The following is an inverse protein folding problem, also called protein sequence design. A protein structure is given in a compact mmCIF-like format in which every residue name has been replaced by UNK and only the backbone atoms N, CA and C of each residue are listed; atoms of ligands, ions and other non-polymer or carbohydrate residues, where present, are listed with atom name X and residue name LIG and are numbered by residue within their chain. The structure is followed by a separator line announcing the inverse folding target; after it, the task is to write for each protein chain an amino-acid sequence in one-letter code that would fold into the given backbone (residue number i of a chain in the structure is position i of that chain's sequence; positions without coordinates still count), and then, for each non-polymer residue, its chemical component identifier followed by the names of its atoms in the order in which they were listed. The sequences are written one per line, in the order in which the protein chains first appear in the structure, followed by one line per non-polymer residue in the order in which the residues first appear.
data_IF_769979321866
#
_entry.id   IF_769979321866
#
_cell.length_a   1.000
_cell.length_b   1.000
_cell.length_c   1.000
_cell.angle_alpha   90.00
_cell.angle_beta   90.00
_cell.angle_gamma   90.00
#
_symmetry.space_group_name_H-M   'P 1'
#
loop_
_entity.id
_entity.type
_entity.pdbx_description
1 polymer ?
#
# COMPACT_ATOMS: atom_id res chain seq x y z
N UNK A 1 2.21 -4.25 13.05
CA UNK A 1 2.66 -5.40 11.92
C UNK A 1 2.76 -4.84 10.83
N UNK A 2 3.18 -5.92 9.60
CA UNK A 2 3.04 -5.10 8.32
C UNK A 2 2.38 -5.74 7.33
N UNK A 3 1.75 -4.46 6.61
CA UNK A 3 0.98 -4.84 5.59
C UNK A 3 1.07 -4.56 4.26
N UNK A 4 0.57 -5.27 3.18
CA UNK A 4 0.82 -5.33 1.95
C UNK A 4 -0.63 -4.88 1.25
N UNK A 5 -0.61 -3.61 1.18
CA UNK A 5 -1.92 -3.95 -0.81
C UNK A 5 -1.72 -3.71 -1.83
N UNK A 6 -2.09 -4.55 -2.64
CA UNK A 6 -1.71 -5.07 -3.76
C UNK A 6 -2.55 -4.12 -4.63
N UNK A 7 -2.53 -3.57 -6.06
CA UNK A 7 -3.31 -2.28 -6.49
C UNK A 7 -3.54 -2.88 -7.74
N UNK A 8 -4.53 -2.69 -8.51
CA UNK A 8 -5.50 -3.83 -9.79
C UNK A 8 -5.69 -2.71 -10.40
N UNK A 9 -5.48 -2.36 -11.59
CA UNK A 9 -5.98 -0.92 -12.13
C UNK A 9 -7.19 -1.24 -12.88
N UNK A 10 -8.38 -0.57 -12.80
CA UNK A 10 -9.36 -0.88 -13.09
C UNK A 10 -9.82 0.70 -14.34
N UNK A 11 -9.22 1.93 -13.94
CA UNK A 11 -9.66 3.42 -15.07
C UNK A 11 -8.24 3.77 -15.22
N UNK A 12 -8.11 4.47 -16.39
CA UNK A 12 -6.68 5.43 -16.93
C UNK A 12 -6.73 6.11 -15.34
N UNK A 13 -5.64 6.46 -14.92
CA UNK A 13 -5.44 7.70 -14.22
C UNK A 13 -5.53 8.99 -14.73
N UNK A 14 -5.32 10.12 -14.09
CA UNK A 14 -5.17 11.36 -14.79
C UNK A 14 -4.48 12.04 -13.23
N UNK A 15 -3.74 13.67 -13.99
CA UNK A 15 -2.98 14.30 -13.36
C UNK A 15 -3.36 14.31 -11.86
N UNK A 16 -4.80 14.95 -11.48
CA UNK A 16 -4.99 15.49 -10.30
C UNK A 16 -5.31 14.19 -9.31
N UNK A 17 -5.82 13.00 -9.97
CA UNK A 17 -5.63 11.83 -8.77
C UNK A 17 -4.51 11.36 -8.66
N UNK A 18 -3.63 11.99 -9.81
CA UNK A 18 -1.76 11.22 -8.72
C UNK A 18 -1.32 11.81 -8.05
N UNK A 19 -1.64 13.23 -7.87
CA UNK A 19 -1.94 14.00 -7.01
C UNK A 19 -1.82 14.20 -6.22
N UNK A 20 -3.32 13.49 -5.84
CA UNK A 20 -3.74 13.36 -4.24
C UNK A 20 -3.28 11.80 -3.78
N UNK A 21 -2.77 10.73 -4.74
CA UNK A 21 -2.44 9.79 -4.06
C UNK A 21 -1.00 10.13 -3.69
N UNK A 22 -0.20 10.43 -4.67
CA UNK A 22 1.10 11.67 -3.66
C UNK A 22 1.23 12.36 -2.76
N UNK A 23 0.03 12.77 -2.56
CA UNK A 23 -0.16 13.48 -1.27
C UNK A 23 -0.36 12.66 -0.09
N UNK A 24 -1.51 11.40 -0.20
CA UNK A 24 -1.54 10.29 0.76
C UNK A 24 -0.23 9.84 1.31
N UNK A 25 0.43 9.10 0.05
CA UNK A 25 1.94 8.59 0.46
C UNK A 25 2.48 9.53 1.49
N UNK A 26 2.81 10.62 0.78
CA UNK A 26 3.62 11.99 2.09
C UNK A 26 2.83 12.20 3.22
N UNK A 27 1.41 12.28 3.60
CA UNK A 27 1.13 11.85 4.82
C UNK A 27 1.55 10.50 5.46
N UNK A 28 1.53 9.21 4.59
CA UNK A 28 1.39 8.06 5.76
C UNK A 28 2.68 7.93 5.84
N UNK A 29 4.00 8.96 5.29
CA UNK A 29 5.02 9.00 5.18
C UNK A 29 5.97 9.81 6.34
N UNK A 30 5.12 10.40 7.40
CA UNK A 30 5.42 11.48 7.52
C UNK A 30 4.77 11.15 9.42
N UNK A 31 3.77 10.27 8.78
CA UNK A 31 3.24 9.45 10.34
C UNK A 31 4.23 8.41 10.41
N UNK A 32 4.91 8.03 9.71
CA UNK A 32 5.79 6.67 10.00
C UNK A 32 5.05 5.43 9.67
N UNK A 33 3.94 5.69 8.74
CA UNK A 33 3.28 4.17 8.68
C UNK A 33 3.81 3.89 7.39
N UNK A 34 4.21 4.48 6.24
CA UNK A 34 4.66 4.06 4.63
C UNK A 34 6.54 3.65 4.85
N UNK A 35 6.40 2.22 4.70
CA UNK A 35 7.76 1.57 4.43
C UNK A 35 8.04 1.91 3.29
N UNK A 36 7.60 0.94 2.23
CA UNK A 36 8.03 1.37 0.88
C UNK A 36 6.71 1.40 -0.01
N UNK A 37 6.51 1.91 -1.36
CA UNK A 37 5.60 2.03 -2.56
C UNK A 37 6.12 1.75 -3.76
N UNK A 38 5.62 1.66 -4.76
CA UNK A 38 5.52 2.14 -6.10
C UNK A 38 4.96 1.14 -6.73
N UNK A 39 4.98 1.75 -8.18
CA UNK A 39 4.32 0.74 -9.27
C UNK A 39 5.33 -0.26 -9.58
N UNK A 40 4.79 -1.39 -9.97
CA UNK A 40 5.35 -2.14 -10.78
C UNK A 40 5.59 -1.77 -12.54
N UNK A 41 7.09 -2.24 -13.22
CA UNK A 41 7.53 -1.64 -14.30
C UNK A 41 7.45 -2.54 -15.29
N UNK A 42 7.13 -3.73 -14.92
CA UNK A 42 6.31 -5.03 -15.68
C UNK A 42 5.15 -5.58 -15.30
N UNK A 43 4.26 -4.92 -14.89
CA UNK A 43 3.12 -5.28 -14.65
C UNK A 43 2.44 -4.81 -13.94
N UNK A 44 0.93 -4.45 -14.75
CA UNK A 44 -0.09 -3.38 -14.32
C UNK A 44 -0.96 -3.46 -13.05
N UNK A 45 -0.64 -2.12 -12.22
CA UNK A 45 -1.01 -1.60 -10.88
C UNK A 45 0.56 -1.53 -10.04
N UNK A 46 0.45 -1.89 -9.01
CA UNK A 46 1.66 -1.59 -7.89
C UNK A 46 1.71 -1.97 -6.81
N UNK A 47 1.90 -1.57 -5.66
CA UNK A 47 1.74 -1.73 -4.14
C UNK A 47 2.31 -0.50 -3.08
N UNK A 48 1.86 -1.12 -2.18
CA UNK A 48 2.19 -0.04 -0.73
C UNK A 48 1.87 -1.13 0.00
N UNK A 49 3.46 -0.89 1.17
CA UNK A 49 3.52 -2.05 2.28
C UNK A 49 3.41 -0.55 3.69
N UNK A 50 2.82 -1.11 4.46
CA UNK A 50 2.61 -0.02 5.27
C UNK A 50 2.84 -0.72 6.97
N UNK A 51 3.09 -0.39 8.06
CA UNK A 51 3.33 -0.56 8.95
C UNK A 51 1.73 0.16 9.53
N UNK A 52 0.77 -0.76 9.95
CA UNK A 52 -0.15 -0.42 11.19
C UNK A 52 -0.38 -1.48 12.29
N UNK A 53 -1.28 -0.99 13.34
CA UNK A 53 -1.35 -1.62 14.35
C UNK A 53 -2.20 -2.93 14.54
N UNK A 54 -4.03 -2.57 13.63
CA UNK A 54 -4.28 -4.01 13.21
C UNK A 54 -4.65 -4.15 11.70
N UNK A 55 -5.06 -5.22 11.48
CA UNK A 55 -5.73 -5.37 9.75
C UNK A 55 -6.79 -4.72 9.87
N UNK A 56 -7.61 -4.19 10.06
CA UNK A 56 -9.05 -2.75 10.08
C UNK A 56 -8.25 -1.41 9.95
N UNK A 57 -7.28 -1.05 10.40
CA UNK A 57 -6.39 -0.15 10.18
C UNK A 57 -5.57 0.09 8.83
N UNK A 58 -5.34 -0.93 8.77
CA UNK A 58 -4.42 -1.23 6.95
C UNK A 58 -5.73 -0.84 6.26
N UNK A 59 -6.68 -2.05 6.26
CA UNK A 59 -7.58 -1.93 5.59
C UNK A 59 -8.76 -0.49 5.39
N UNK A 60 -8.58 0.36 6.51
CA UNK A 60 -8.91 1.76 6.67
C UNK A 60 -7.86 2.51 5.50
N UNK A 61 -6.48 2.76 6.13
CA UNK A 61 -5.30 3.22 5.32
C UNK A 61 -5.57 3.21 3.89
N UNK A 62 -5.85 1.23 3.27
CA UNK A 62 -5.84 1.67 1.74
C UNK A 62 -6.95 1.73 1.21
N UNK A 63 -7.88 2.05 1.93
CA UNK A 63 -9.82 2.49 1.22
C UNK A 63 -9.76 3.66 1.03
N UNK A 64 -8.67 4.69 2.58
CA UNK A 64 -8.54 5.96 1.96
C UNK A 64 -7.84 6.64 0.60
N UNK A 65 -6.97 5.48 0.32
CA UNK A 65 -6.04 5.74 -0.90
C UNK A 65 -7.03 6.67 -2.15
N UNK A 66 -6.58 7.81 -2.56
CA UNK A 66 -7.48 8.37 -3.59
C UNK A 66 -7.36 6.96 -4.81
N UNK A 67 -6.87 6.39 -4.87
CA UNK A 67 -6.93 5.45 -6.19
C UNK A 67 -7.35 4.26 -5.44
N UNK A 68 -8.52 3.72 -4.54
CA UNK A 68 -8.85 3.24 -4.41
C UNK A 68 -10.50 3.85 -4.20
N UNK A 69 -10.69 4.95 -3.42
CA UNK A 69 -11.16 5.87 -2.96
C UNK A 69 -12.20 6.08 -3.93
N UNK A 70 -11.98 6.41 -5.37
CA UNK A 70 -12.29 7.27 -6.41
C UNK A 70 -12.38 5.98 -7.49
N UNK A 71 -12.28 4.78 -7.26
CA UNK A 71 -12.57 3.53 -7.96
C UNK A 71 -11.77 3.62 -9.49
N UNK A 72 -10.23 4.29 -9.16
CA UNK A 72 -9.14 4.34 -10.10
C UNK A 72 -8.92 3.05 -10.68
N UNK A 73 -8.60 2.65 -9.37
CA UNK A 73 -7.66 1.00 -8.44
C UNK A 73 -8.68 0.34 -7.51
N UNK A 74 -8.67 -1.57 -7.83
CA UNK A 74 -9.00 -1.73 -6.74
C UNK A 74 -7.83 -2.89 -5.95
N UNK A 75 -7.92 -3.03 -4.87
CA UNK A 75 -6.62 -3.99 -3.92
C UNK A 75 -7.02 -5.07 -3.77
N UNK A 76 -6.03 -6.03 -3.00
CA UNK A 76 -5.74 -7.45 -2.02
C UNK A 76 -4.83 -6.56 -0.89
N UNK A 77 -5.21 -7.03 0.07
CA UNK A 77 -4.72 -6.86 1.51
C UNK A 77 -4.13 -7.92 2.29
N UNK A 78 -2.99 -7.86 1.85
CA UNK A 78 -2.16 -9.35 2.92
C UNK A 78 -1.50 -9.05 4.22
N UNK A 79 -1.54 -9.67 5.20
CA UNK A 79 -0.28 -9.51 6.12
C UNK A 79 0.95 -10.23 6.31
N UNK A 80 1.95 -9.33 6.29
CA UNK A 80 2.99 -9.69 5.98
C UNK A 80 3.90 -9.77 7.58
N UNK A 81 4.52 -11.31 7.30
CA UNK A 81 5.10 -12.18 8.41
C UNK A 81 6.74 -11.52 7.74
N UNK A 82 6.97 -10.68 8.60
CA UNK A 82 8.36 -9.83 8.04
C UNK A 82 9.61 -11.47 8.53
N UNK A 83 10.13 -11.45 7.20
CA UNK A 83 11.39 -12.62 7.47
C UNK A 83 12.63 -12.19 7.55
N UNK A 84 13.47 -12.07 8.84
CA UNK A 84 15.14 -11.29 8.26
C UNK A 84 16.02 -11.98 9.30
N UNK A 85 16.88 -11.22 9.84
CA UNK A 85 18.11 -12.00 10.65
C UNK A 85 17.28 -12.34 11.49
N UNK A 86 16.67 -11.99 12.32
CA UNK A 86 15.70 -11.77 13.95
C UNK A 86 14.99 -13.27 13.70
N UNK A 87 14.47 -13.62 12.85
CA UNK A 87 13.92 -14.90 12.84
C UNK A 87 14.88 -16.27 11.82
N UNK A 88 15.67 -16.15 11.53
CA UNK A 88 16.33 -16.66 10.22
C UNK A 88 15.61 -16.85 9.16
N UNK A 89 15.29 -15.43 8.07
CA UNK A 89 14.37 -15.54 7.42
C UNK A 89 12.93 -16.45 7.38
N UNK A 90 12.09 -16.71 8.75
CA UNK A 90 10.94 -17.63 8.82
C UNK A 90 11.30 -18.91 8.86
N UNK A 91 12.75 -18.90 9.07
CA UNK A 91 12.75 -20.64 9.45
C UNK A 91 12.81 -20.86 11.00
N UNK A 92 11.22 -20.85 11.45
CA UNK A 92 10.58 -21.14 12.71
C UNK A 92 10.39 -22.67 12.83
#
# INVERSE_FOLDING_TARGET
MNYIYIMHDQKPLNETIILEHVKHLKQLRSEGKLILCGPFLDHPGGMVVLQASSKEEALMIANQDPFIRDYYKTFVLYTLDVADEHNDFGLR
#
